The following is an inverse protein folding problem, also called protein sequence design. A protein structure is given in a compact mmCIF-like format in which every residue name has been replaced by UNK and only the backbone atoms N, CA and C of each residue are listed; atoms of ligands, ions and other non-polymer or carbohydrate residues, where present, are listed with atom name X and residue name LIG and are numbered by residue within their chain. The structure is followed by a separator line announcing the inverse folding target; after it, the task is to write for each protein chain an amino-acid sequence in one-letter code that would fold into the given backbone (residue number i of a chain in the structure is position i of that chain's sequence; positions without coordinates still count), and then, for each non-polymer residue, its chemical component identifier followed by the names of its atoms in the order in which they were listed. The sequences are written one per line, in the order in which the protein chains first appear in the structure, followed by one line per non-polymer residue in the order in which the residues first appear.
data_IF_883605566176
#
_entry.id   IF_883605566176
#
_cell.length_a   1.000
_cell.length_b   1.000
_cell.length_c   1.000
_cell.angle_alpha   90.00
_cell.angle_beta   90.00
_cell.angle_gamma   90.00
#
_symmetry.space_group_name_H-M   'P 1'
#
loop_
_entity.id
_entity.type
_entity.pdbx_description
1 polymer ?
#
# COMPACT_ATOMS: atom_id res chain seq x y z
N UNK A 1 -15.04 8.01 34.53
CA UNK A 1 -14.05 6.95 35.02
C UNK A 1 -13.52 5.80 34.29
N UNK A 2 -12.49 5.61 34.88
CA UNK A 2 -11.20 4.93 33.78
C UNK A 2 -11.47 3.53 33.48
N UNK A 3 -11.20 3.04 32.26
CA UNK A 3 -11.24 1.07 32.61
C UNK A 3 -10.78 0.72 33.64
N UNK A 4 -9.37 1.03 33.78
CA UNK A 4 -9.05 0.18 35.35
C UNK A 4 -10.27 0.79 36.91
N UNK A 5 -10.77 1.49 36.65
CA UNK A 5 -11.81 2.07 37.69
C UNK A 5 -12.98 0.72 37.21
N UNK A 6 -13.37 0.24 36.19
CA UNK A 6 -14.41 -0.28 36.15
C UNK A 6 -13.50 -2.00 36.41
N UNK A 7 -12.28 -2.20 36.33
CA UNK A 7 -11.81 -3.39 36.16
C UNK A 7 -11.55 -3.80 37.88
N UNK A 8 -11.58 -2.93 38.34
CA UNK A 8 -11.17 -2.74 39.81
C UNK A 8 -12.63 -2.66 40.80
N UNK A 9 -13.41 -2.38 40.27
CA UNK A 9 -14.73 -2.51 40.40
C UNK A 9 -15.86 -3.76 40.64
N UNK A 10 -15.32 -4.75 39.41
CA UNK A 10 -15.84 -5.73 38.99
C UNK A 10 -14.63 -7.01 39.69
N UNK A 11 -13.39 -6.78 40.01
CA UNK A 11 -12.34 -7.58 41.04
C UNK A 11 -12.91 -7.43 42.16
N UNK A 12 -13.20 -6.30 42.69
CA UNK A 12 -13.77 -5.65 44.20
C UNK A 12 -15.27 -6.73 44.50
N UNK A 13 -16.47 -6.54 43.64
CA UNK A 13 -17.18 -7.38 43.61
C UNK A 13 -16.84 -8.79 43.69
N UNK A 14 -16.30 -9.72 43.05
CA UNK A 14 -15.68 -10.83 43.00
C UNK A 14 -15.07 -11.58 44.03
N UNK A 15 -14.38 -10.40 44.68
CA UNK A 15 -13.93 -10.38 46.19
C UNK A 15 -14.56 -10.63 47.42
N UNK A 16 -15.29 -9.37 47.03
CA UNK A 16 -16.34 -9.66 47.99
C UNK A 16 -17.91 -10.68 48.38
N UNK A 17 -17.81 -11.19 46.93
CA UNK A 17 -18.64 -12.59 46.75
C UNK A 17 -17.49 -13.60 47.09
N UNK A 18 -16.42 -13.96 46.86
CA UNK A 18 -15.32 -14.70 47.45
C UNK A 18 -15.47 -14.78 48.76
N UNK A 19 -15.41 -13.29 49.75
CA UNK A 19 -15.24 -13.30 50.91
C UNK A 19 -16.66 -13.81 51.63
N UNK A 20 -17.61 -13.64 50.85
CA UNK A 20 -19.10 -13.53 51.10
C UNK A 20 -19.46 -15.36 51.42
N UNK A 21 -18.81 -15.94 51.00
CA UNK A 21 -18.32 -17.75 50.89
C UNK A 21 -17.76 -18.34 51.90
N UNK A 22 -16.73 -17.89 51.72
CA UNK A 22 -15.68 -17.88 53.52
C UNK A 22 -16.30 -17.59 54.91
N UNK A 23 -16.79 -16.49 55.13
CA UNK A 23 -17.05 -15.31 56.17
C UNK A 23 -17.99 -16.47 57.18
N UNK A 24 -18.76 -17.50 56.72
CA UNK A 24 -19.83 -18.26 57.20
C UNK A 24 -18.61 -19.72 57.72
N UNK A 25 -17.52 -19.79 57.34
CA UNK A 25 -16.86 -20.38 57.81
C UNK A 25 -15.67 -20.33 59.18
N UNK A 26 -15.61 -19.14 58.78
CA UNK A 26 -14.19 -18.03 59.75
C UNK A 26 -15.33 -17.92 60.87
N UNK A 27 -16.10 -17.97 60.86
CA UNK A 27 -16.95 -17.00 61.78
C UNK A 27 -17.75 -18.14 63.22
N UNK A 28 -17.00 -19.09 63.39
CA UNK A 28 -17.29 -20.41 64.39
C UNK A 28 -18.29 -20.65 64.98
N UNK A 29 -18.88 -21.38 64.71
CA UNK A 29 -20.02 -22.37 64.71
C UNK A 29 -21.38 -21.50 65.39
N UNK A 30 -22.50 -22.34 64.92
CA UNK A 30 -23.92 -22.28 65.63
C UNK A 30 -25.11 -21.51 64.79
N UNK A 31 -24.28 -21.09 63.72
CA UNK A 31 -25.35 -20.21 62.31
C UNK A 31 -25.57 -21.51 61.05
N UNK A 32 -24.72 -22.43 60.74
CA UNK A 32 -24.47 -23.07 59.65
C UNK A 32 -25.66 -24.38 59.68
N UNK A 33 -26.22 -24.61 60.63
CA UNK A 33 -27.51 -25.92 60.91
C UNK A 33 -29.08 -25.14 60.60
N UNK A 34 -29.15 -23.46 60.63
CA UNK A 34 -30.21 -23.27 59.77
C UNK A 34 -30.07 -23.22 58.62
N UNK A 35 -31.31 -24.26 57.92
CA UNK A 35 -30.96 -24.33 56.87
C UNK A 35 -31.77 -22.86 56.18
N UNK A 36 -32.52 -22.20 56.81
CA UNK A 36 -33.17 -20.99 56.33
C UNK A 36 -31.91 -20.13 56.15
N UNK A 37 -31.04 -19.84 56.79
CA UNK A 37 -29.87 -18.99 56.83
C UNK A 37 -28.61 -19.12 55.89
N UNK A 38 -28.64 -20.63 55.49
CA UNK A 38 -27.54 -21.14 54.47
C UNK A 38 -28.42 -21.04 52.68
N UNK A 39 -29.75 -20.90 53.02
CA UNK A 39 -30.43 -20.46 51.51
C UNK A 39 -30.82 -18.78 51.72
N UNK A 40 -30.93 -18.27 52.76
CA UNK A 40 -30.59 -16.71 52.30
C UNK A 40 -29.11 -16.20 51.84
N UNK A 41 -28.58 -16.72 52.42
CA UNK A 41 -27.17 -16.32 52.02
C UNK A 41 -26.70 -16.71 50.33
N UNK A 42 -26.95 -18.08 50.10
CA UNK A 42 -26.83 -18.30 48.50
C UNK A 42 -27.70 -17.56 47.20
N UNK A 43 -29.14 -17.36 48.25
CA UNK A 43 -29.60 -16.55 47.45
C UNK A 43 -29.38 -15.09 47.11
N UNK A 44 -28.89 -14.52 48.45
CA UNK A 44 -28.53 -13.22 48.40
C UNK A 44 -27.35 -12.92 47.31
N UNK A 45 -26.15 -13.91 47.81
CA UNK A 45 -24.95 -14.33 46.55
C UNK A 45 -25.08 -14.35 45.46
N UNK A 46 -26.46 -15.48 44.81
CA UNK A 46 -26.74 -15.21 43.83
C UNK A 46 -27.78 -14.04 42.53
N UNK A 47 -28.26 -13.15 43.86
CA UNK A 47 -28.42 -11.85 43.83
C UNK A 47 -27.63 -11.17 42.83
N UNK A 48 -26.76 -10.62 43.86
CA UNK A 48 -25.23 -9.59 43.90
C UNK A 48 -24.78 -10.17 42.72
N UNK A 49 -24.54 -11.62 42.49
CA UNK A 49 -24.09 -11.90 41.20
C UNK A 49 -24.71 -11.75 39.89
N UNK A 50 -26.04 -11.79 39.93
CA UNK A 50 -27.18 -11.70 38.93
C UNK A 50 -26.65 -10.16 38.42
N UNK A 51 -27.13 -8.96 39.96
CA UNK A 51 -26.94 -7.53 39.22
C UNK A 51 -25.71 -7.56 39.10
N UNK A 52 -24.23 -7.95 39.23
CA UNK A 52 -23.03 -7.72 39.03
C UNK A 52 -23.01 -8.25 37.22
N UNK A 53 -23.38 -9.37 36.99
CA UNK A 53 -23.51 -9.52 35.52
C UNK A 53 -24.66 -8.89 34.74
N UNK A 54 -25.60 -7.97 35.52
CA UNK A 54 -26.67 -7.18 34.31
C UNK A 54 -25.44 -5.67 34.46
N UNK A 55 -24.96 -5.46 35.27
CA UNK A 55 -24.14 -3.80 35.38
C UNK A 55 -22.88 -4.58 34.00
N UNK A 56 -21.85 -5.72 34.27
CA UNK A 56 -20.93 -5.77 33.07
C UNK A 56 -21.29 -5.87 31.88
N UNK A 57 -22.73 -6.68 31.94
CA UNK A 57 -23.33 -6.77 30.74
C UNK A 57 -23.75 -5.59 29.53
N UNK A 58 -23.98 -4.05 30.80
CA UNK A 58 -24.77 -3.02 30.71
C UNK A 58 -23.56 -2.28 30.75
N UNK A 59 -22.46 -2.61 31.06
CA UNK A 59 -21.32 -1.62 30.76
C UNK A 59 -20.25 -1.78 29.48
N UNK A 60 -20.44 -3.33 29.43
CA UNK A 60 -19.45 -3.59 28.09
C UNK A 60 -20.88 -3.17 26.81
N UNK A 61 -22.21 -3.13 26.66
CA UNK A 61 -22.98 -3.32 25.74
C UNK A 61 -22.66 -1.41 25.53
N UNK A 62 -22.25 -0.37 26.53
CA UNK A 62 -22.74 0.89 26.59
C UNK A 62 -21.11 1.24 26.03
N UNK A 63 -20.01 1.04 26.87
CA UNK A 63 -18.79 1.53 26.51
C UNK A 63 -17.90 0.87 25.50
N UNK A 64 -18.11 -0.71 25.41
CA UNK A 64 -16.85 -1.51 24.36
C UNK A 64 -17.44 -0.64 22.98
N UNK A 65 -18.46 -0.35 22.24
CA UNK A 65 -18.87 -0.05 21.13
C UNK A 65 -18.32 0.87 21.02
N UNK A 66 -18.56 2.14 22.09
CA UNK A 66 -17.82 3.81 22.13
C UNK A 66 -16.45 3.48 21.82
N UNK A 67 -15.90 2.96 23.03
CA UNK A 67 -14.41 2.92 22.78
C UNK A 67 -13.41 2.23 21.39
N UNK A 68 -14.60 0.75 20.53
CA UNK A 68 -14.14 0.64 19.58
C UNK A 68 -14.37 1.72 18.36
N UNK A 69 -15.30 1.81 18.33
CA UNK A 69 -15.69 3.00 17.02
C UNK A 69 -14.65 4.19 17.02
N UNK A 70 -14.22 4.91 18.37
CA UNK A 70 -13.70 6.08 18.76
C UNK A 70 -12.06 5.45 18.25
N UNK A 71 -11.88 4.60 18.43
CA UNK A 71 -10.33 3.92 17.84
C UNK A 71 -9.90 3.44 16.25
N UNK A 72 -11.21 2.87 15.77
CA UNK A 72 -11.51 3.03 14.23
C UNK A 72 -11.55 4.09 13.30
N UNK A 73 -12.63 4.97 14.20
CA UNK A 73 -12.60 6.27 13.59
C UNK A 73 -11.02 6.86 13.59
N UNK A 74 -10.75 7.14 14.56
CA UNK A 74 -9.33 7.91 14.65
C UNK A 74 -8.42 6.85 13.47
N UNK A 75 -8.02 5.47 13.59
CA UNK A 75 -7.72 4.76 12.44
C UNK A 75 -8.21 5.03 10.79
N UNK A 76 -9.55 5.28 10.65
CA UNK A 76 -10.04 5.82 9.37
C UNK A 76 -9.70 7.19 9.18
N UNK A 77 -9.32 7.74 9.86
CA UNK A 77 -9.46 9.44 9.87
C UNK A 77 -8.05 9.66 9.51
N UNK A 78 -6.99 8.89 10.22
CA UNK A 78 -5.60 8.75 9.74
C UNK A 78 -5.35 8.35 8.43
N UNK A 79 -5.85 7.28 7.65
CA UNK A 79 -5.84 6.86 6.44
C UNK A 79 -6.35 7.84 5.20
N UNK A 80 -7.57 8.05 5.96
CA UNK A 80 -8.09 9.07 5.07
C UNK A 80 -7.33 10.29 5.22
N UNK A 81 -6.37 10.84 5.72
CA UNK A 81 -5.88 12.03 5.76
C UNK A 81 -4.47 11.81 5.14
N UNK A 82 -3.98 10.67 5.43
CA UNK A 82 -2.68 10.10 4.44
C UNK A 82 -3.10 9.88 3.10
N UNK A 83 -4.60 9.30 2.66
CA UNK A 83 -4.39 9.12 1.23
C UNK A 83 -4.78 10.38 0.86
N UNK A 84 -5.84 11.58 1.42
CA UNK A 84 -6.24 12.78 1.06
C UNK A 84 -4.54 13.52 0.66
N UNK A 85 -3.92 13.55 1.79
CA UNK A 85 -2.36 14.18 1.02
C UNK A 85 -1.55 13.47 0.42
N UNK A 86 -2.02 12.18 -0.10
CA UNK A 86 -1.00 11.32 -1.04
C UNK A 86 -1.80 11.80 -2.34
N UNK A 87 -3.08 11.61 -2.74
CA UNK A 87 -3.76 11.99 -3.54
C UNK A 87 -3.47 13.29 -4.27
N UNK A 88 -3.93 14.41 -3.26
CA UNK A 88 -3.22 15.98 -3.52
C UNK A 88 -2.18 16.27 -3.86
N UNK A 89 -1.14 15.69 -3.40
CA UNK A 89 0.44 15.77 -4.21
C UNK A 89 0.10 15.21 -5.78
N UNK A 90 -0.15 13.74 -5.67
CA UNK A 90 -0.56 13.13 -7.12
C UNK A 90 -1.32 14.21 -8.42
N UNK A 91 -2.19 14.72 -7.47
CA UNK A 91 -3.00 15.52 -8.39
C UNK A 91 -2.43 16.90 -9.07
N UNK A 92 -1.63 17.37 -8.13
CA UNK A 92 -0.94 18.21 -8.07
C UNK A 92 0.29 18.56 -9.61
N UNK A 93 1.04 17.11 -8.93
CA UNK A 93 2.18 16.61 -10.08
C UNK A 93 1.71 16.30 -11.28
N UNK A 94 0.32 15.61 -11.43
CA UNK A 94 -0.14 15.63 -12.73
C UNK A 94 -0.63 16.43 -13.48
N UNK A 95 -0.99 17.85 -12.37
CA UNK A 95 -1.53 18.83 -13.65
C UNK A 95 -0.78 19.33 -13.89
N UNK A 96 0.30 19.31 -13.34
CA UNK A 96 1.57 20.09 -13.56
C UNK A 96 2.53 19.85 -15.16
N UNK A 97 3.00 17.85 -15.02
CA UNK A 97 2.70 16.89 -15.72
C UNK A 97 2.11 17.59 -17.19
N UNK A 98 0.44 17.62 -16.90
CA UNK A 98 -0.06 17.78 -18.46
C UNK A 98 0.06 19.19 -18.90
N UNK A 99 0.28 20.11 -18.28
CA UNK A 99 1.16 21.29 -18.47
C UNK A 99 1.79 21.47 -19.49
N UNK A 100 2.85 20.64 -18.80
CA UNK A 100 4.16 20.09 -20.20
C UNK A 100 4.01 19.62 -20.92
N UNK A 101 2.91 18.95 -21.33
CA UNK A 101 2.48 18.15 -22.72
C UNK A 101 2.26 18.94 -23.25
N UNK A 102 1.46 20.54 -23.00
CA UNK A 102 1.31 21.63 -23.86
C UNK A 102 2.05 22.76 -24.56
N UNK A 103 3.49 22.58 -23.65
CA UNK A 103 4.54 23.30 -23.77
C UNK A 103 5.44 22.85 -25.04
N UNK A 104 5.72 23.45 -25.93
CA UNK A 104 6.49 23.32 -27.24
C UNK A 104 7.67 23.63 -27.37
N UNK A 105 7.89 24.83 -26.12
CA UNK A 105 9.56 24.72 -25.73
C UNK A 105 10.10 23.77 -24.32
N UNK A 106 11.37 23.01 -25.39
CA UNK A 106 11.72 21.80 -24.57
C UNK A 106 12.37 22.48 -23.09
N UNK A 107 13.22 23.56 -22.94
CA UNK A 107 13.67 23.73 -21.62
C UNK A 107 12.17 24.44 -20.56
N UNK A 108 11.26 25.27 -20.89
CA UNK A 108 10.21 25.28 -20.50
C UNK A 108 9.46 23.84 -19.86
N UNK A 109 9.30 22.91 -20.64
CA UNK A 109 8.56 21.62 -20.68
C UNK A 109 9.79 20.45 -19.33
N UNK A 110 11.12 20.88 -19.76
CA UNK A 110 12.09 20.38 -18.59
C UNK A 110 11.73 20.75 -17.73
N UNK A 111 11.14 22.15 -16.92
CA UNK A 111 11.33 22.74 -15.76
C UNK A 111 10.16 23.02 -15.34
N UNK A 112 8.75 22.18 -15.89
CA UNK A 112 8.03 22.27 -15.64
C UNK A 112 7.46 20.43 -15.16
N UNK A 113 8.04 19.80 -15.97
CA UNK A 113 8.35 18.53 -15.49
C UNK A 113 8.98 18.56 -13.99
N UNK A 114 10.05 18.93 -14.06
CA UNK A 114 11.12 18.64 -12.97
C UNK A 114 10.12 19.32 -11.77
N UNK A 115 9.22 20.30 -11.94
CA UNK A 115 8.49 20.60 -10.57
C UNK A 115 7.40 19.66 -9.99
N UNK A 116 7.01 19.23 -11.65
CA UNK A 116 6.01 17.73 -10.90
C UNK A 116 6.32 17.18 -10.48
N UNK A 117 7.95 16.29 -10.26
CA UNK A 117 8.96 15.74 -10.10
C UNK A 117 8.94 16.03 -8.63
N UNK A 118 9.41 16.96 -8.46
CA UNK A 118 9.47 17.40 -6.80
C UNK A 118 8.56 17.53 -6.18
N UNK A 119 7.14 17.29 -6.52
CA UNK A 119 6.22 17.32 -5.69
C UNK A 119 5.65 15.79 -5.87
N UNK A 120 5.54 15.42 -6.43
CA UNK A 120 5.43 13.60 -6.82
C UNK A 120 6.69 13.00 -7.68
N UNK A 121 8.20 12.29 -7.05
CA UNK A 121 8.59 11.67 -7.44
C UNK A 121 8.20 10.42 -8.40
N UNK A 122 6.56 10.01 -7.84
CA UNK A 122 6.08 9.14 -8.36
C UNK A 122 5.32 8.76 -9.47
N UNK A 123 5.03 10.54 -9.69
CA UNK A 123 4.06 10.68 -10.85
C UNK A 123 4.29 9.53 -12.01
N UNK A 124 3.10 9.02 -12.44
CA UNK A 124 2.84 8.51 -13.74
C UNK A 124 3.46 8.55 -15.07
N UNK A 125 4.56 8.42 -15.68
CA UNK A 125 5.00 8.91 -16.60
C UNK A 125 5.68 10.19 -16.85
N UNK A 126 6.37 10.65 -15.13
CA UNK A 126 6.77 11.74 -15.02
C UNK A 126 8.09 11.91 -15.91
N UNK A 127 8.91 11.28 -15.27
CA UNK A 127 10.39 10.84 -15.91
C UNK A 127 10.56 10.53 -17.11
N UNK A 128 10.04 9.39 -17.77
CA UNK A 128 9.83 9.15 -19.19
C UNK A 128 9.41 10.88 -19.92
N UNK A 129 9.17 11.38 -19.11
CA UNK A 129 8.20 12.90 -20.16
C UNK A 129 9.70 13.73 -19.82
N UNK A 130 9.93 13.48 -18.91
CA UNK A 130 11.52 14.25 -18.56
C UNK A 130 12.72 13.61 -19.63
N UNK A 131 12.98 12.65 -19.53
CA UNK A 131 13.92 11.57 -20.57
C UNK A 131 13.57 12.40 -22.22
N UNK A 132 12.59 12.45 -22.73
CA UNK A 132 12.15 12.40 -23.73
C UNK A 132 12.48 14.09 -24.48
N UNK A 133 12.34 14.69 -22.94
CA UNK A 133 12.53 16.18 -23.30
C UNK A 133 14.11 16.43 -23.24
N UNK A 134 14.62 15.59 -22.69
CA UNK A 134 16.37 15.68 -22.96
C UNK A 134 16.65 15.16 -24.11
N UNK A 135 16.23 14.25 -24.82
CA UNK A 135 16.19 13.53 -26.24
C UNK A 135 16.09 14.61 -26.83
N UNK A 136 14.77 15.16 -27.04
CA UNK A 136 14.61 16.76 -28.13
C UNK A 136 15.93 17.96 -27.89
N UNK A 137 16.36 17.82 -26.79
CA UNK A 137 17.22 18.96 -26.03
C UNK A 137 19.10 18.16 -26.71
N UNK A 138 18.59 17.17 -27.15
CA UNK A 138 20.05 16.60 -27.30
C UNK A 138 20.87 15.90 -26.29
N UNK A 139 20.15 15.61 -25.44
CA UNK A 139 21.30 15.33 -23.90
C UNK A 139 20.67 13.52 -23.92
N UNK A 140 21.23 12.64 -24.88
CA UNK A 140 21.01 11.21 -24.52
C UNK A 140 21.17 10.53 -23.00
N UNK A 141 22.50 11.20 -22.45
CA UNK A 141 22.74 10.78 -20.89
C UNK A 141 22.28 11.22 -20.34
N UNK A 142 21.38 12.29 -19.98
CA UNK A 142 20.29 12.94 -19.42
C UNK A 142 18.62 12.04 -19.28
N UNK A 143 18.74 11.54 -20.47
CA UNK A 143 17.28 11.18 -20.87
C UNK A 143 17.40 9.52 -20.19
N UNK A 144 18.69 8.79 -20.58
CA UNK A 144 19.12 7.66 -19.72
C UNK A 144 18.73 7.13 -18.34
N UNK A 145 19.16 7.99 -17.97
CA UNK A 145 19.41 8.47 -16.07
C UNK A 145 17.90 8.54 -16.12
N UNK A 146 16.98 9.05 -16.59
CA UNK A 146 15.38 9.76 -16.63
C UNK A 146 14.69 8.31 -16.51
N UNK A 147 15.06 7.84 -17.81
CA UNK A 147 14.21 6.18 -18.39
C UNK A 147 15.05 5.02 -16.93
N UNK A 148 15.97 5.08 -16.66
CA UNK A 148 16.35 4.16 -15.41
C UNK A 148 15.53 5.00 -14.46
N UNK A 149 15.65 5.63 -13.67
CA UNK A 149 14.91 6.45 -12.85
C UNK A 149 13.40 6.19 -12.55
N UNK A 150 13.12 5.88 -13.86
CA UNK A 150 11.21 5.72 -13.89
C UNK A 150 11.18 3.82 -13.34
N UNK A 151 12.42 3.31 -13.87
CA UNK A 151 11.99 1.72 -13.98
C UNK A 151 12.36 1.32 -12.32
N UNK A 152 13.13 2.69 -11.59
CA UNK A 152 13.33 1.95 -9.68
C UNK A 152 12.03 2.74 -9.42
N UNK A 153 11.02 3.33 -9.79
CA UNK A 153 9.58 3.59 -8.78
C UNK A 153 9.10 2.72 -9.76
N UNK A 154 8.72 2.61 -10.72
CA UNK A 154 7.81 1.66 -12.15
C UNK A 154 8.71 0.47 -12.54
N UNK A 155 9.09 -0.44 -12.04
CA UNK A 155 9.67 -1.70 -12.45
C UNK A 155 9.29 -2.64 -13.31
N UNK A 156 7.81 -2.11 -13.83
CA UNK A 156 6.97 -2.97 -14.89
C UNK A 156 6.40 -1.95 -16.06
N UNK A 157 7.34 -1.25 -15.72
CA UNK A 157 6.81 0.25 -17.12
C UNK A 157 7.49 0.07 -18.51
N UNK A 158 7.00 -1.61 -18.94
CA UNK A 158 7.94 -1.45 -20.33
C UNK A 158 7.98 -0.20 -21.84
N UNK A 159 7.36 0.36 -21.31
CA UNK A 159 7.12 2.00 -22.42
C UNK A 159 8.78 2.14 -21.84
N UNK A 160 9.57 2.53 -20.70
CA UNK A 160 10.28 3.08 -20.09
C UNK A 160 11.44 2.28 -20.63
N UNK A 161 11.34 0.89 -20.84
CA UNK A 161 12.42 -0.17 -21.34
C UNK A 161 12.62 -0.22 -22.68
N UNK A 162 11.11 0.36 -23.36
CA UNK A 162 11.26 0.54 -25.11
C UNK A 162 11.96 1.41 -25.67
N UNK A 163 11.72 3.01 -24.22
CA UNK A 163 12.27 3.67 -24.65
C UNK A 163 14.09 3.79 -24.40
N UNK A 164 14.36 3.24 -23.56
CA UNK A 164 15.91 3.19 -23.42
C UNK A 164 16.56 1.84 -24.11
N UNK A 165 15.83 0.93 -24.97
CA UNK A 165 16.52 0.47 -25.95
C UNK A 165 16.32 1.15 -27.05
N UNK A 166 15.12 1.52 -27.51
CA UNK A 166 15.24 2.34 -28.41
C UNK A 166 16.67 3.95 -28.74
N UNK A 167 17.00 3.82 -27.44
CA UNK A 167 18.43 4.96 -26.59
C UNK A 167 19.65 4.12 -27.00
N UNK A 168 19.71 3.06 -26.43
CA UNK A 168 20.67 2.39 -27.12
C UNK A 168 20.71 1.81 -28.44
N UNK A 169 19.64 1.56 -29.37
CA UNK A 169 19.98 1.31 -30.66
C UNK A 169 20.14 2.42 -31.38
N UNK A 170 20.04 3.34 -31.19
CA UNK A 170 20.73 4.99 -32.15
C UNK A 170 21.86 4.71 -31.75
N UNK A 171 22.26 4.63 -30.21
CA UNK A 171 24.17 4.73 -30.04
C UNK A 171 24.86 3.79 -30.67
N UNK A 172 24.20 2.45 -31.57
CA UNK A 172 24.52 1.29 -31.99
C UNK A 172 25.24 0.39 -30.53
N UNK A 173 24.71 0.86 -29.56
CA UNK A 173 24.67 -0.67 -28.53
C UNK A 173 23.78 -1.21 -28.51
N UNK A 174 23.84 -2.24 -29.52
CA UNK A 174 22.67 -3.02 -30.24
C UNK A 174 22.88 -3.93 -28.72
N UNK A 175 24.12 -4.64 -27.96
CA UNK A 175 23.48 -5.85 -27.25
C UNK A 175 22.47 -4.98 -25.64
N UNK A 176 22.98 -3.97 -25.41
CA UNK A 176 22.05 -3.30 -24.29
C UNK A 176 20.62 -3.23 -24.65
N UNK A 177 20.67 -2.50 -26.15
CA UNK A 177 19.11 -2.15 -26.62
C UNK A 177 18.42 -3.93 -26.85
N UNK A 178 19.15 -4.37 -27.30
CA UNK A 178 18.41 -5.91 -26.87
C UNK A 178 18.19 -6.63 -25.87
N UNK A 179 18.55 -6.55 -24.63
CA UNK A 179 18.82 -6.91 -23.45
C UNK A 179 17.02 -5.79 -22.80
N UNK A 180 17.04 -5.00 -23.34
CA UNK A 180 15.98 -3.72 -22.53
C UNK A 180 14.80 -4.73 -23.11
N UNK A 181 14.52 -4.91 -24.51
CA UNK A 181 13.47 -5.10 -25.53
C UNK A 181 13.51 -6.79 -24.77
N UNK A 182 14.21 -7.68 -24.48
CA UNK A 182 14.10 -9.07 -23.75
C UNK A 182 12.93 -8.68 -22.52
N UNK A 183 13.79 -7.83 -22.13
CA UNK A 183 13.02 -7.32 -20.10
C UNK A 183 11.37 -6.83 -20.52
N UNK A 184 11.29 -5.72 -21.45
CA UNK A 184 9.74 -5.37 -22.27
C UNK A 184 9.24 -6.53 -22.39
N UNK A 185 9.48 -7.38 -23.39
CA UNK A 185 8.91 -8.28 -23.69
C UNK A 185 8.02 -9.19 -22.54
N UNK A 186 9.36 -9.65 -21.80
CA UNK A 186 8.99 -10.02 -20.44
C UNK A 186 8.11 -9.78 -19.15
N UNK A 187 8.03 -8.71 -19.18
CA UNK A 187 6.76 -7.70 -18.41
C UNK A 187 5.09 -7.86 -18.71
N UNK A 188 5.61 -7.23 -20.20
CA UNK A 188 4.10 -7.47 -20.93
C UNK A 188 4.55 -8.00 -22.33
N UNK A 189 3.91 -9.51 -22.67
CA UNK A 189 4.43 -10.16 -23.37
C UNK A 189 3.63 -9.56 -24.75
N UNK A 190 2.61 -8.81 -24.73
CA UNK A 190 1.51 -8.19 -25.96
C UNK A 190 2.09 -6.91 -26.40
N UNK A 191 3.11 -6.48 -26.05
CA UNK A 191 3.97 -5.33 -26.27
C UNK A 191 4.64 -5.58 -27.47
N UNK A 192 5.16 -7.04 -28.27
CA UNK A 192 5.85 -7.29 -28.93
C UNK A 192 5.29 -6.94 -30.91
N UNK A 193 4.13 -7.08 -31.05
CA UNK A 193 3.43 -5.76 -31.96
C UNK A 193 3.74 -4.47 -31.88
N UNK A 194 3.97 -3.73 -30.55
CA UNK A 194 4.05 -2.38 -30.58
C UNK A 194 5.69 -2.23 -31.13
N UNK A 195 6.37 -3.44 -30.31
CA UNK A 195 7.95 -3.06 -31.02
C UNK A 195 8.25 -3.41 -32.22
N UNK A 196 7.84 -4.29 -33.30
CA UNK A 196 7.97 -4.62 -34.30
C UNK A 196 7.26 -3.05 -35.16
N UNK A 197 6.37 -2.37 -34.66
CA UNK A 197 6.12 -1.50 -35.39
C UNK A 197 6.55 0.18 -35.34
N UNK A 198 7.50 -0.25 -34.14
CA UNK A 198 8.53 1.44 -33.64
C UNK A 198 9.26 1.33 -34.36
N UNK A 199 9.41 2.75 -35.44
CA UNK A 199 10.13 2.96 -36.41
C UNK A 199 11.48 3.51 -35.21
N UNK A 200 11.22 3.60 -34.03
CA UNK A 200 12.95 3.55 -33.80
C UNK A 200 13.62 2.71 -33.21
N UNK A 201 12.96 1.34 -33.38
CA UNK A 201 13.44 -0.15 -33.02
C UNK A 201 14.16 -0.74 -35.06
N UNK A 202 14.08 0.45 -35.85
CA UNK A 202 14.29 0.12 -37.08
C UNK A 202 15.68 -0.49 -37.31
N UNK A 203 16.96 0.40 -36.63
CA UNK A 203 18.74 0.02 -36.99
C UNK A 203 18.85 -1.40 -35.88
N UNK A 204 18.09 -2.20 -34.88
CA UNK A 204 17.97 -3.35 -34.68
C UNK A 204 17.55 -4.75 -35.79
N UNK A 205 16.17 -3.99 -36.06
CA UNK A 205 15.95 -4.86 -37.29
C UNK A 205 16.56 -4.95 -38.88
N UNK A 206 17.39 -4.13 -38.64
CA UNK A 206 17.87 -4.08 -40.03
C UNK A 206 19.56 -4.60 -39.78
N UNK A 207 20.21 -4.00 -38.78
CA UNK A 207 22.08 -3.88 -38.70
C UNK A 207 21.87 -5.87 -37.77
N UNK A 208 21.14 -6.10 -36.88
CA UNK A 208 21.32 -6.89 -36.12
C UNK A 208 19.55 -8.09 -36.05
N UNK A 209 19.57 -7.95 -37.30
CA UNK A 209 18.18 -9.33 -37.45
C UNK A 209 17.90 -10.10 -36.90
N UNK A 210 19.01 -11.40 -36.84
CA UNK A 210 19.04 -12.52 -36.56
C UNK A 210 19.06 -12.75 -35.19
N UNK A 211 19.77 -11.98 -34.48
CA UNK A 211 19.65 -11.85 -32.80
C UNK A 211 18.41 -10.83 -32.46
N UNK A 212 17.86 -9.66 -32.91
CA UNK A 212 16.44 -9.77 -32.64
C UNK A 212 15.60 -10.44 -32.72
N UNK A 213 15.32 -11.14 -34.00
CA UNK A 213 14.41 -12.51 -33.94
C UNK A 213 14.37 -13.80 -32.67
N UNK A 214 15.58 -13.92 -32.64
CA UNK A 214 16.13 -14.47 -31.44
C UNK A 214 15.54 -14.15 -30.33
N UNK A 215 15.65 -12.77 -30.18
CA UNK A 215 15.19 -12.48 -28.46
C UNK A 215 13.78 -12.46 -28.50
N UNK A 216 12.93 -11.98 -29.78
CA UNK A 216 11.32 -11.71 -29.67
C UNK A 216 11.28 -13.35 -29.39
N UNK A 217 11.48 -14.23 -30.40
CA UNK A 217 11.10 -15.61 -30.15
C UNK A 217 11.11 -16.34 -28.97
N UNK A 218 12.73 -15.80 -28.31
CA UNK A 218 13.07 -16.54 -26.59
C UNK A 218 11.94 -15.90 -25.65
N UNK A 219 11.86 -14.45 -25.84
CA UNK A 219 10.70 -13.51 -24.88
C UNK A 219 9.39 -14.34 -25.26
N UNK A 220 8.92 -14.54 -26.60
CA UNK A 220 7.31 -14.80 -27.01
C UNK A 220 7.03 -16.23 -26.13
N UNK A 221 8.60 -17.26 -26.19
CA UNK A 221 7.99 -18.88 -25.88
C UNK A 221 8.00 -18.49 -23.76
N UNK A 222 9.03 -17.57 -23.57
CA UNK A 222 9.04 -17.64 -22.04
C UNK A 222 7.52 -17.17 -21.54
N UNK A 223 7.15 -15.95 -21.98
CA UNK A 223 6.14 -15.76 -22.08
C UNK A 223 4.99 -16.35 -22.32
N UNK A 224 4.54 -17.07 -23.00
CA UNK A 224 3.73 -18.65 -23.22
C UNK A 224 3.37 -18.99 -22.33
N UNK A 225 4.73 -20.11 -21.67
CA UNK A 225 4.84 -20.65 -20.85
C UNK A 225 4.60 -20.08 -19.29
N UNK A 226 4.44 -19.27 -19.18
CA UNK A 226 3.70 -18.57 -17.45
C UNK A 226 2.51 -18.97 -17.29
N UNK A 227 1.32 -19.02 -18.70
CA UNK A 227 0.18 -19.50 -18.80
C UNK A 227 -1.02 -20.64 -18.40
N UNK A 228 0.56 -21.59 -17.66
CA UNK A 228 -0.48 -22.84 -17.31
C UNK A 228 -0.51 -22.81 -16.39
#
# INVERSE_FOLDING_TARGET
MNAGSARALALAVVLLLAWALVAPFVAGKSYASDLNFLLAAVSATATLAGIGFALYGWFTARELPRLVDEKLDERARRIEEALSSKLYRQQEALQKLIAAYGVRDVDQRIALVKQALDVDPTVYNGWVTLGHAFLEKGDPAAAEECFRRDLQFHPSNYQAMCDLAALHAGQSEWLAALSWLKEAIRVNPGTWEQIERDPRLEPLRTHRREDYDRVIAEALRTAGAGKH
#
